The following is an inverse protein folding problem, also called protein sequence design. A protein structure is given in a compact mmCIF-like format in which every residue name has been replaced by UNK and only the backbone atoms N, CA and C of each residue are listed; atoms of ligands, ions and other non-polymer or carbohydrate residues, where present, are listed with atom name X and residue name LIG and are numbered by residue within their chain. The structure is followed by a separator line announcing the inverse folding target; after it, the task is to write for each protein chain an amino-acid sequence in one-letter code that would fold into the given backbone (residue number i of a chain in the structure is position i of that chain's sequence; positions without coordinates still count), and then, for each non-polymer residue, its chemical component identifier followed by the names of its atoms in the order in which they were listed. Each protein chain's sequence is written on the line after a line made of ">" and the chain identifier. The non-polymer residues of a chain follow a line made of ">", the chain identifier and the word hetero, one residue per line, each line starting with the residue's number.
data_IF_849758091309
#
_entry.id   IF_849758091309
#
_cell.length_a   1.000
_cell.length_b   1.000
_cell.length_c   1.000
_cell.angle_alpha   90.00
_cell.angle_beta   90.00
_cell.angle_gamma   90.00
#
_symmetry.space_group_name_H-M   'P 1'
#
loop_
_entity.id
_entity.type
_entity.pdbx_description
1 polymer ?
#
# COMPACT_ATOMS: atom_id res chain seq x y z
N UNK A 1 -22.29 -14.29 -12.04
CA UNK A 1 -22.07 -13.25 -11.49
C UNK A 1 -20.67 -12.87 -10.76
N UNK A 2 -20.22 -12.14 -10.97
CA UNK A 2 -18.49 -11.79 -9.98
C UNK A 2 -18.73 -11.17 -9.21
N UNK A 3 -18.71 -10.75 -8.00
CA UNK A 3 -18.62 -9.85 -7.42
C UNK A 3 -16.96 -9.04 -7.43
N UNK A 4 -17.55 -7.24 -7.61
CA UNK A 4 -16.26 -6.83 -7.61
C UNK A 4 -15.54 -6.79 -6.42
N UNK A 5 -13.67 -7.00 -6.40
CA UNK A 5 -13.05 -7.16 -5.62
C UNK A 5 -12.73 -6.08 -5.19
N UNK A 6 -13.20 -5.77 -3.26
CA UNK A 6 -12.54 -4.56 -2.53
C UNK A 6 -11.50 -4.81 -1.95
N UNK A 7 -10.42 -4.47 -3.27
CA UNK A 7 -9.05 -4.29 -2.23
C UNK A 7 -8.77 -3.33 -2.90
N UNK A 8 -7.82 -2.01 -2.13
CA UNK A 8 -6.79 -0.94 -2.68
C UNK A 8 -6.47 0.11 -1.94
N UNK A 9 -5.42 0.68 -2.35
CA UNK A 9 -4.65 1.26 -1.25
C UNK A 9 -4.66 2.87 -1.46
N UNK A 10 -4.64 3.78 -0.70
CA UNK A 10 -4.95 5.23 -1.03
C UNK A 10 -3.88 6.01 -1.58
N UNK A 11 -4.61 6.50 -2.06
CA UNK A 11 -3.93 7.44 -3.33
C UNK A 11 -3.24 8.61 -2.76
N UNK A 12 -3.46 8.99 -1.50
CA UNK A 12 -2.69 9.86 -1.03
C UNK A 12 -2.26 9.57 1.10
N UNK A 13 -1.53 10.37 1.48
CA UNK A 13 -1.25 9.91 2.62
C UNK A 13 -0.29 11.08 3.17
N UNK A 14 -0.31 11.69 4.56
CA UNK A 14 0.47 12.55 5.60
C UNK A 14 0.67 11.93 6.51
N UNK A 15 2.23 11.82 6.34
CA UNK A 15 3.10 11.01 7.60
C UNK A 15 3.47 11.78 8.73
N UNK A 16 2.46 13.12 8.53
CA UNK A 16 3.14 14.41 9.56
C UNK A 16 1.84 14.86 9.62
N UNK A 17 0.65 14.58 9.19
CA UNK A 17 -0.64 14.61 9.69
C UNK A 17 -1.14 13.93 10.63
N UNK A 18 -2.24 14.83 11.26
CA UNK A 18 -2.86 14.40 12.67
C UNK A 18 -4.56 13.83 12.30
N UNK A 19 -4.66 12.07 11.70
CA UNK A 19 -5.85 11.84 11.46
C UNK A 19 -4.96 10.38 11.14
N UNK A 20 -6.34 9.92 10.42
CA UNK A 20 -6.16 8.51 10.16
C UNK A 20 -5.08 8.15 8.66
N UNK A 21 -4.84 9.08 7.95
CA UNK A 21 -4.17 9.04 6.88
C UNK A 21 -2.97 8.97 7.12
N UNK A 22 -2.14 9.06 8.43
CA UNK A 22 -0.55 8.74 8.33
C UNK A 22 0.34 7.94 8.10
N UNK A 23 -0.87 6.57 7.56
CA UNK A 23 0.26 5.57 7.59
C UNK A 23 -0.41 5.00 6.19
N UNK A 24 0.67 4.41 5.55
CA UNK A 24 0.07 4.16 3.25
C UNK A 24 -0.69 2.56 4.00
N UNK A 25 -1.48 1.79 4.01
CA UNK A 25 -1.56 0.37 4.10
C UNK A 25 -2.92 0.09 2.96
N UNK A 26 -2.77 -1.46 2.86
CA UNK A 26 -3.89 -1.29 2.07
C UNK A 26 -5.24 -2.13 2.88
N UNK A 27 -6.33 -1.96 2.29
CA UNK A 27 -7.55 -2.02 3.12
C UNK A 27 -8.42 -2.87 1.85
N UNK A 28 -9.20 -4.21 2.70
CA UNK A 28 -9.68 -5.14 1.57
C UNK A 28 -10.48 -5.53 2.89
N UNK A 29 -12.02 -6.06 1.61
CA UNK A 29 -12.99 -6.58 1.99
C UNK A 29 -12.65 -7.98 2.51
N UNK A 30 -13.87 -8.63 3.44
CA UNK A 30 -13.32 -10.38 3.91
C UNK A 30 -13.12 -10.82 2.19
N UNK A 31 -13.13 -11.02 1.34
CA UNK A 31 -12.75 -12.05 0.07
C UNK A 31 -11.08 -12.13 -0.25
N UNK A 32 -10.17 -10.92 0.74
CA UNK A 32 -9.15 -10.96 0.62
C UNK A 32 -8.63 -11.56 1.76
N UNK A 33 -7.70 -12.11 1.58
CA UNK A 33 -6.95 -13.31 2.65
C UNK A 33 -5.95 -12.83 2.59
N UNK A 34 -4.85 -12.27 2.18
CA UNK A 34 -3.32 -12.02 2.38
C UNK A 34 -2.66 -11.08 1.30
N UNK A 35 -2.40 -10.14 1.85
CA UNK A 35 -1.58 -9.31 0.80
C UNK A 35 0.15 -10.04 0.81
N UNK A 36 -0.03 -10.73 -0.81
CA UNK A 36 1.61 -11.08 -1.00
C UNK A 36 2.79 -10.56 -1.27
N UNK A 37 2.58 -8.99 -1.20
CA UNK A 37 3.64 -8.48 -1.63
C UNK A 37 2.93 -7.12 -2.18
N UNK A 38 3.84 -5.63 -1.57
CA UNK A 38 3.30 -4.35 -1.49
C UNK A 38 4.94 -3.57 -1.52
N UNK A 39 5.44 -3.05 -2.77
CA UNK A 39 6.37 -2.90 -3.07
C UNK A 39 6.10 -1.33 -3.62
N UNK A 40 6.84 -0.30 -2.72
CA UNK A 40 6.73 1.37 -3.40
C UNK A 40 7.77 2.08 -3.60
N UNK A 41 7.68 2.16 -5.04
CA UNK A 41 8.98 2.70 -5.59
C UNK A 41 8.91 4.63 -6.06
N UNK A 42 9.96 5.01 -5.86
CA UNK A 42 9.72 6.73 -6.38
C UNK A 42 9.59 6.52 -7.80
N UNK A 43 9.92 8.10 -8.46
CA UNK A 43 9.26 7.96 -9.68
C UNK A 43 10.87 7.69 -10.75
N UNK A 44 11.88 7.12 -10.51
CA UNK A 44 12.82 6.68 -10.96
C UNK A 44 12.92 5.01 -10.95
N UNK A 45 12.34 4.73 -10.13
CA UNK A 45 12.26 2.93 -9.89
C UNK A 45 13.10 2.68 -8.59
N UNK A 46 13.70 3.88 -7.91
CA UNK A 46 14.43 3.49 -6.67
C UNK A 46 13.10 2.59 -5.50
N UNK A 47 13.81 1.54 -4.92
CA UNK A 47 12.60 0.67 -3.93
C UNK A 47 12.94 2.07 -2.59
N UNK A 48 11.44 2.22 -2.15
CA UNK A 48 11.26 2.79 -1.05
C UNK A 48 10.69 2.17 0.26
N UNK A 49 9.84 1.02 0.08
CA UNK A 49 9.31 0.28 0.94
C UNK A 49 9.44 -0.79 -0.07
N UNK A 50 9.41 -2.40 0.73
CA UNK A 50 9.13 -3.65 1.01
C UNK A 50 8.16 -4.11 1.81
N UNK A 51 6.82 -4.96 1.23
CA UNK A 51 6.36 -6.09 2.68
C UNK A 51 5.83 -7.14 2.26
N UNK A 52 6.12 -8.63 2.65
CA UNK A 52 5.45 -9.19 2.32
C UNK A 52 4.84 -9.80 3.18
N UNK A 53 3.67 -10.96 2.42
CA UNK A 53 2.89 -11.87 3.43
C UNK A 53 2.16 -10.78 4.96
N UNK A 54 1.25 -9.96 3.95
CA UNK A 54 0.51 -9.71 5.65
C UNK A 54 -0.63 -9.13 5.40
N UNK A 55 -1.56 -9.04 6.15
CA UNK A 55 -3.39 -8.94 6.32
C UNK A 55 -3.50 -7.73 5.78
N UNK A 56 -4.85 -7.34 5.06
CA UNK A 56 -4.74 -6.05 4.99
C UNK A 56 -5.98 -5.23 6.40
N UNK A 57 -5.67 -3.91 6.40
CA UNK A 57 -6.40 -3.57 6.85
C UNK A 57 -5.69 -3.00 8.63
N UNK A 58 -4.14 -3.60 8.46
CA UNK A 58 -3.22 -3.70 9.74
C UNK A 58 -2.23 -2.74 9.68
N UNK A 59 -2.38 -1.23 10.03
CA UNK A 59 -1.54 -0.28 10.12
C UNK A 59 -0.57 -0.32 10.66
N UNK A 60 -0.31 -2.35 11.15
CA UNK A 60 0.95 -2.38 11.72
C UNK A 60 2.25 -2.11 10.53
N UNK A 61 1.62 -2.98 9.42
CA UNK A 61 2.36 -2.59 8.13
C UNK A 61 2.52 -1.87 7.14
N UNK A 62 1.74 -0.95 7.81
CA UNK A 62 2.06 0.38 6.97
C UNK A 62 3.16 1.75 6.54
N UNK A 63 3.24 2.11 5.72
CA UNK A 63 4.27 2.88 5.61
C UNK A 63 4.15 4.55 5.77
N UNK A 64 5.43 4.80 6.80
CA UNK A 64 5.06 5.89 7.27
C UNK A 64 6.14 7.07 6.21
N UNK A 65 6.01 7.06 4.96
CA UNK A 65 7.52 8.00 4.30
C UNK A 65 8.78 7.75 4.13
N UNK A 66 9.07 7.07 5.35
CA UNK A 66 10.49 7.00 5.35
C UNK A 66 11.20 5.94 4.63
N UNK A 67 12.53 6.54 5.01
CA UNK A 67 13.61 5.37 4.14
C UNK A 67 14.87 5.52 5.29
N UNK A 68 14.89 4.41 5.42
CA UNK A 68 16.24 4.02 6.85
C UNK A 68 16.08 4.94 7.41
N UNK A 69 15.00 5.64 8.25
CA UNK A 69 14.73 6.79 9.29
C UNK A 69 14.61 7.93 8.60
N UNK A 70 14.86 7.92 7.72
CA UNK A 70 15.16 9.57 6.96
C UNK A 70 13.92 9.94 5.88
N UNK A 71 13.03 10.81 6.51
CA UNK A 71 11.58 11.32 6.24
C UNK A 71 11.77 11.74 4.41
N UNK A 72 10.98 10.75 3.64
CA UNK A 72 11.14 11.20 1.95
C UNK A 72 10.22 12.69 1.44
N UNK A 73 10.68 13.14 0.57
CA UNK A 73 9.93 14.21 0.45
C UNK A 73 8.77 14.09 -0.24
N UNK A 74 7.79 15.38 0.01
CA UNK A 74 6.36 14.94 -0.83
C UNK A 74 6.33 14.95 -2.21
N UNK A 75 5.64 13.88 -3.22
CA UNK A 75 6.11 13.51 -3.99
C UNK A 75 4.88 12.44 -4.36
N UNK A 76 4.82 12.29 -5.71
CA UNK A 76 4.03 10.90 -6.42
C UNK A 76 5.25 9.68 -6.14
N UNK A 77 4.36 8.77 -5.85
CA UNK A 77 5.27 7.56 -5.64
C UNK A 77 4.85 6.20 -6.24
N UNK A 78 5.09 5.27 -6.80
CA UNK A 78 4.72 4.50 -7.49
C UNK A 78 4.22 2.77 -6.79
N UNK A 79 3.09 2.12 -6.71
CA UNK A 79 3.12 1.23 -5.94
C UNK A 79 2.64 0.13 -6.81
N UNK A 80 3.39 -1.48 -6.64
CA UNK A 80 3.23 -2.79 -7.06
C UNK A 80 2.61 -3.68 -5.72
N UNK A 81 1.15 -4.09 -5.95
CA UNK A 81 1.06 -5.04 -4.95
C UNK A 81 -0.08 -6.54 -5.63
N UNK A 82 0.62 -7.41 -4.76
CA UNK A 82 -0.18 -8.97 -5.30
C UNK A 82 -1.13 -9.06 -4.19
N UNK A 83 -1.78 -9.34 -4.41
CA UNK A 83 -3.14 -9.75 -3.24
C UNK A 83 -3.90 -11.35 -3.73
N UNK A 84 -3.46 -11.75 -2.68
CA UNK A 84 -4.40 -13.19 -2.35
C UNK A 84 -6.05 -13.17 -2.15
N UNK A 85 -6.87 -13.53 -2.65
CA UNK A 85 -8.09 -13.59 -2.32
C UNK A 85 -8.42 -15.39 -2.04
N UNK A 86 -9.54 -15.53 -1.22
CA UNK A 86 -10.09 -16.76 -0.66
C UNK A 86 -10.35 -17.86 -1.48
N UNK A 87 -10.74 -17.28 -2.51
CA UNK A 87 -10.62 -18.61 -3.69
C UNK A 87 -9.76 -18.90 -4.31
N UNK A 88 -8.43 -18.47 -3.65
CA UNK A 88 -6.90 -19.07 -4.28
C UNK A 88 -6.78 -18.03 -5.67
N UNK A 89 -7.57 -17.07 -6.22
CA UNK A 89 -6.88 -16.14 -6.93
C UNK A 89 -6.01 -15.03 -6.91
N UNK A 90 -4.48 -14.94 -7.28
CA UNK A 90 -4.16 -13.74 -7.51
C UNK A 90 -3.73 -12.72 -8.30
N UNK A 91 -3.96 -11.23 -7.94
CA UNK A 91 -4.66 -10.20 -8.86
C UNK A 91 -3.06 -9.22 -8.53
N UNK A 92 -2.83 -8.84 -9.24
CA UNK A 92 -1.71 -7.23 -9.23
C UNK A 92 -2.40 -6.53 -9.28
N UNK A 93 -1.93 -5.57 -8.43
CA UNK A 93 -2.25 -4.07 -8.68
C UNK A 93 -1.16 -3.21 -8.84
N UNK A 94 -1.83 -1.83 -9.60
CA UNK A 94 -0.29 -0.89 -9.41
C UNK A 94 -0.78 0.21 -9.53
N UNK A 95 0.11 1.39 -9.39
CA UNK A 95 -1.17 2.67 -9.52
C UNK A 95 -0.23 3.88 -8.55
N UNK A 96 -0.60 4.78 -8.56
CA UNK A 96 0.38 5.94 -8.13
C UNK A 96 -0.22 6.06 -6.69
N UNK A 97 0.60 6.87 -5.73
CA UNK A 97 -0.05 7.09 -4.07
C UNK A 97 0.75 8.63 -3.79
N UNK A 98 0.35 9.47 -3.62
CA UNK A 98 0.94 11.32 -3.05
C UNK A 98 1.45 10.81 -1.80
N UNK A 99 2.55 11.30 -1.74
CA UNK A 99 3.06 11.76 0.01
C UNK A 99 3.00 13.31 0.10
N UNK A 100 2.03 13.49 1.03
CA UNK A 100 1.81 14.78 1.13
C UNK A 100 2.35 15.38 2.60
N UNK A 101 3.40 16.61 2.66
CA UNK A 101 3.57 16.63 3.76
C UNK A 101 3.11 18.32 4.16
#
# INVERSE_FOLDING_TARGET
>A
MERPRRVYLPNAFSPDGKGDNNLLYPFGAGEVQEILRLDIFNRWGGLMYSRNNFPPNDPTFGWDGHLRGQPLPAAVYVYYMEVLFTDGTVIPYSGDVVLVR
#
